data_IF_990845260995
#
_entry.id   IF_990845260995
#
_cell.length_a   1.000
_cell.length_b   1.000
_cell.length_c   1.000
_cell.angle_alpha   90.00
_cell.angle_beta   90.00
_cell.angle_gamma   90.00
#
_symmetry.space_group_name_H-M   'P 1'
#
loop_
_entity.id
_entity.type
_entity.pdbx_description
1 polymer ?
#
# COMPACT_ATOMS: atom_id res chain seq x y z
N UNK A 1 -64.82 18.32 20.43
CA UNK A 1 -63.97 18.82 20.14
C UNK A 1 -62.68 18.71 20.80
N UNK A 2 -61.94 17.65 21.10
CA UNK A 2 -60.51 18.35 21.25
C UNK A 2 -59.54 17.02 21.85
N UNK A 3 -58.53 16.77 21.54
CA UNK A 3 -57.77 15.66 20.65
C UNK A 3 -57.18 15.41 21.61
N UNK A 4 -56.19 14.66 21.80
CA UNK A 4 -54.78 13.95 22.56
C UNK A 4 -54.84 13.01 23.64
N UNK A 5 -53.83 11.99 23.38
CA UNK A 5 -52.81 11.98 22.35
C UNK A 5 -52.09 10.40 22.29
N UNK A 6 -51.89 9.41 21.32
CA UNK A 6 -51.61 8.24 21.17
C UNK A 6 -49.78 8.67 21.64
N UNK A 7 -49.18 7.94 22.33
CA UNK A 7 -47.69 8.33 22.67
C UNK A 7 -47.41 6.69 22.26
N UNK A 8 -46.71 6.67 20.64
CA UNK A 8 -46.15 5.44 20.45
C UNK A 8 -44.78 5.44 20.59
N UNK A 9 -44.09 4.64 21.69
CA UNK A 9 -42.71 4.57 21.92
C UNK A 9 -41.83 4.03 20.57
N UNK A 10 -41.54 4.76 19.89
CA UNK A 10 -40.58 4.56 18.37
C UNK A 10 -39.21 3.84 19.26
N UNK A 11 -39.14 2.37 19.37
CA UNK A 11 -38.16 1.28 19.42
C UNK A 11 -36.72 1.69 18.72
N UNK A 12 -36.08 3.23 18.67
CA UNK A 12 -34.78 2.99 17.94
C UNK A 12 -33.87 1.98 18.03
N UNK A 13 -33.68 0.99 17.43
CA UNK A 13 -32.81 -0.21 17.37
C UNK A 13 -31.04 0.50 16.74
N UNK A 14 -30.40 0.93 18.19
CA UNK A 14 -28.64 1.14 17.97
C UNK A 14 -28.19 0.18 17.25
N UNK A 15 -28.27 -0.25 15.95
CA UNK A 15 -26.80 -0.76 15.20
C UNK A 15 -25.71 -0.05 15.87
N UNK A 16 -25.52 -0.91 17.06
CA UNK A 16 -23.73 -0.68 17.02
C UNK A 16 -23.22 -1.63 16.44
N UNK A 17 -22.20 -1.43 15.20
CA UNK A 17 -21.46 -1.62 14.35
C UNK A 17 -20.63 -1.16 15.66
N UNK A 18 -19.82 -2.70 16.05
CA UNK A 18 -18.63 -2.50 16.15
C UNK A 18 -17.50 -2.57 15.43
N UNK A 19 -16.84 -1.43 15.15
CA UNK A 19 -15.86 -0.84 13.98
C UNK A 19 -14.41 -1.17 15.20
N UNK A 20 -14.52 -2.61 15.15
CA UNK A 20 -13.26 -3.15 15.29
C UNK A 20 -12.04 -2.09 14.79
N UNK A 21 -11.07 -1.60 15.34
CA UNK A 21 -10.42 -0.42 15.47
C UNK A 21 -9.17 -0.90 14.03
N UNK A 22 -9.20 -0.36 13.14
CA UNK A 22 -8.24 -0.55 11.98
C UNK A 22 -7.14 0.73 12.33
N UNK A 23 -6.66 -0.86 13.31
CA UNK A 23 -5.17 -0.14 13.65
C UNK A 23 -4.25 0.07 12.50
N UNK A 24 -3.58 1.48 12.46
CA UNK A 24 -2.98 1.62 11.80
C UNK A 24 -1.35 1.65 12.75
N UNK A 25 -0.26 1.61 12.13
CA UNK A 25 0.96 1.40 12.84
C UNK A 25 1.79 2.31 12.38
N UNK A 26 2.49 3.08 12.92
CA UNK A 26 4.01 3.72 13.09
C UNK A 26 3.65 4.93 14.06
N UNK A 27 4.71 5.52 14.01
CA UNK A 27 5.06 6.97 14.83
C UNK A 27 4.72 8.01 14.10
N UNK A 28 5.91 7.96 12.79
CA UNK A 28 6.29 8.82 11.86
C UNK A 28 4.80 8.87 10.66
N UNK A 29 4.45 7.55 10.41
CA UNK A 29 3.45 7.51 9.29
C UNK A 29 2.62 6.55 9.97
N UNK A 30 0.83 6.58 9.91
CA UNK A 30 0.18 5.48 9.68
C UNK A 30 0.36 4.40 8.58
N UNK A 31 0.32 3.12 8.37
CA UNK A 31 0.95 2.35 7.50
C UNK A 31 -0.69 1.25 8.20
N UNK A 32 -1.72 1.30 6.93
CA UNK A 32 -2.58 0.36 7.04
C UNK A 32 -3.07 -0.76 5.31
N UNK A 33 -3.32 -1.49 5.65
CA UNK A 33 -3.30 -2.53 4.23
C UNK A 33 -5.11 -2.15 4.24
N UNK A 34 -5.50 -2.27 2.63
CA UNK A 34 -6.95 -2.13 2.15
C UNK A 34 -7.30 -2.69 1.16
N UNK A 35 -7.99 -3.66 1.46
CA UNK A 35 -8.86 -4.59 0.48
C UNK A 35 -9.54 -3.63 -0.39
N UNK A 36 -9.06 -3.80 -2.03
CA UNK A 36 -9.27 -2.55 -2.24
C UNK A 36 -10.69 -2.77 -3.39
N UNK A 37 -11.17 -3.67 -3.46
CA UNK A 37 -12.81 -4.20 -3.68
C UNK A 37 -13.67 -3.92 -2.61
N UNK A 38 -13.56 -3.92 -1.28
CA UNK A 38 -14.54 -3.57 -0.30
C UNK A 38 -14.30 -2.22 -0.18
N UNK A 39 -13.23 -1.79 -0.15
CA UNK A 39 -12.05 -0.50 0.81
C UNK A 39 -12.34 -0.41 2.16
N UNK A 40 -12.38 -2.05 2.69
CA UNK A 40 -12.48 -2.08 4.27
C UNK A 40 -10.51 -1.92 4.41
N UNK A 41 -10.32 -1.62 5.67
CA UNK A 41 -8.78 -1.99 6.06
C UNK A 41 -9.05 -3.22 7.05
N UNK A 42 -7.92 -3.97 6.50
CA UNK A 42 -7.06 -5.14 7.06
C UNK A 42 -7.47 -5.15 8.81
N UNK A 43 -8.10 -6.07 9.45
CA UNK A 43 -7.50 -5.83 10.97
C UNK A 43 -6.27 -6.30 10.87
N UNK A 44 -5.46 -5.55 11.95
CA UNK A 44 -3.83 -5.84 12.66
C UNK A 44 -3.97 -6.75 13.51
N UNK A 45 -3.09 -7.72 13.74
CA UNK A 45 -3.39 -8.75 14.76
C UNK A 45 -1.69 -8.65 15.06
N UNK A 46 -1.20 -8.27 16.49
CA UNK A 46 -0.56 -8.45 17.11
C UNK A 46 -0.13 -9.36 17.29
N UNK A 47 1.11 -10.55 17.13
CA UNK A 47 1.20 -11.59 17.46
C UNK A 47 2.94 -12.09 17.71
N UNK A 48 3.91 -12.62 18.73
CA UNK A 48 4.85 -12.93 18.54
C UNK A 48 5.57 -11.83 18.79
N UNK A 49 5.17 -10.09 18.94
CA UNK A 49 6.07 -9.34 18.64
C UNK A 49 6.28 -8.97 17.23
N UNK A 50 5.31 -8.94 16.16
CA UNK A 50 5.15 -9.04 15.14
C UNK A 50 3.69 -8.21 14.68
N UNK A 51 3.54 -7.62 13.89
CA UNK A 51 2.19 -6.96 12.81
C UNK A 51 1.68 -8.15 11.53
N UNK A 52 0.74 -8.64 11.73
CA UNK A 52 0.19 -9.53 10.98
C UNK A 52 -1.30 -9.10 10.31
N UNK A 53 -1.49 -9.08 9.12
CA UNK A 53 -2.90 -8.78 8.47
C UNK A 53 -3.51 -10.40 7.83
N UNK A 54 -4.56 -10.99 7.76
CA UNK A 54 -5.03 -11.61 6.68
C UNK A 54 -5.94 -11.08 5.60
N UNK A 55 -4.94 -11.51 4.31
CA UNK A 55 -5.19 -11.63 3.12
C UNK A 55 -6.48 -12.52 2.60
N UNK A 56 -6.91 -12.38 1.67
CA UNK A 56 -7.70 -12.91 0.89
C UNK A 56 -7.08 -13.09 -0.16
N UNK A 57 -7.01 -14.62 -0.80
CA UNK A 57 -6.31 -15.06 -1.96
C UNK A 57 -7.27 -14.63 -3.08
N UNK A 58 -6.48 -13.75 -4.27
CA UNK A 58 -7.27 -13.28 -5.70
C UNK A 58 -7.23 -11.55 -5.14
N UNK A 59 -7.58 -11.65 -3.78
CA UNK A 59 -8.04 -9.97 -3.99
C UNK A 59 -6.89 -8.99 -4.10
N UNK A 60 -7.11 -7.84 -4.68
CA UNK A 60 -6.42 -6.47 -4.74
C UNK A 60 -6.45 -5.99 -3.30
N UNK A 61 -4.98 -5.61 -3.31
CA UNK A 61 -4.46 -4.95 -2.07
C UNK A 61 -4.18 -3.40 -2.02
N UNK A 62 -4.01 -2.55 -1.51
CA UNK A 62 -2.98 -0.80 -1.09
C UNK A 62 -2.67 -0.99 0.12
N UNK A 63 -1.38 -0.52 0.12
CA UNK A 63 -0.59 -0.13 0.77
C UNK A 63 -1.19 1.51 1.09
N UNK A 64 -1.83 1.93 2.05
CA UNK A 64 -2.07 3.07 2.38
C UNK A 64 -1.07 3.87 3.83
N UNK A 65 -0.11 4.71 3.19
CA UNK A 65 0.74 5.66 4.26
C UNK A 65 -0.02 6.82 4.10
N UNK A 66 0.05 7.48 5.39
CA UNK A 66 -0.68 8.72 6.32
C UNK A 66 0.87 8.91 7.22
N UNK A 67 1.17 10.05 6.41
CA UNK A 67 1.71 11.07 7.12
C UNK A 67 1.71 12.01 8.47
N UNK A 68 2.18 11.50 9.87
CA UNK A 68 1.65 11.77 10.84
C UNK A 68 2.28 13.90 11.64
N UNK A 69 3.05 13.61 10.58
CA UNK A 69 4.39 14.93 10.66
C UNK A 69 3.82 16.27 10.26
N UNK A 70 4.09 17.19 11.07
CA UNK A 70 3.88 18.50 10.08
C UNK A 70 5.10 19.08 9.31
N UNK A 71 6.11 17.75 8.28
CA UNK A 71 6.98 17.76 7.42
C UNK A 71 7.03 16.61 6.59
N UNK A 72 8.21 17.04 5.54
CA UNK A 72 7.69 15.84 4.57
C UNK A 72 8.28 14.33 4.94
N UNK A 73 7.95 14.00 4.71
CA UNK A 73 8.14 12.28 5.28
C UNK A 73 9.00 11.48 3.63
N UNK A 74 10.02 10.93 3.80
CA UNK A 74 10.46 9.83 2.81
C UNK A 74 9.95 8.35 3.11
N UNK A 75 9.22 7.71 2.56
CA UNK A 75 8.82 6.05 2.97
C UNK A 75 9.61 5.55 1.56
N UNK A 76 10.02 4.49 1.64
CA UNK A 76 11.09 3.44 1.07
C UNK A 76 10.33 2.07 1.31
N UNK A 77 8.94 1.44 0.27
CA UNK A 77 7.78 0.43 0.35
C UNK A 77 8.68 -0.59 -0.17
N UNK A 78 8.88 -1.78 0.27
CA UNK A 78 8.39 -2.86 -0.25
C UNK A 78 7.42 -4.25 0.32
N UNK A 79 7.68 -4.76 -0.95
CA UNK A 79 6.50 -5.34 -1.02
C UNK A 79 7.15 -7.16 -0.92
N UNK A 80 7.53 -8.39 -0.38
CA UNK A 80 7.75 -9.53 -0.26
C UNK A 80 9.53 -9.45 -0.66
N UNK A 81 9.95 -8.54 -0.38
CA UNK A 81 11.31 -8.32 -0.29
C UNK A 81 11.83 -7.40 -1.75
N UNK A 82 10.44 -7.18 -1.89
CA UNK A 82 11.10 -6.42 -3.66
C UNK A 82 10.56 -4.53 -3.45
N UNK A 83 11.33 -4.02 -3.64
CA UNK A 83 11.06 -2.73 -3.68
C UNK A 83 9.79 -2.07 -4.37
N UNK A 84 8.96 -1.09 -4.27
CA UNK A 84 7.89 -0.77 -4.97
C UNK A 84 8.22 0.06 -6.00
N UNK A 85 8.50 0.87 -6.07
CA UNK A 85 9.22 1.58 -6.87
C UNK A 85 9.92 1.36 -8.19
N UNK A 86 11.66 0.61 -7.65
CA UNK A 86 12.49 -0.16 -8.81
C UNK A 86 12.28 -1.43 -9.19
N UNK A 87 11.63 -2.02 -8.14
CA UNK A 87 11.24 -3.59 -8.63
C UNK A 87 12.45 -4.50 -8.37
N UNK A 88 13.65 -3.75 -7.47
CA UNK A 88 14.84 -4.74 -7.49
C UNK A 88 14.78 -5.26 -6.01
N UNK A 89 15.88 -5.78 -5.72
CA UNK A 89 15.94 -5.98 -4.13
C UNK A 89 15.44 -4.91 -3.12
N UNK A 90 14.96 -5.22 -2.27
CA UNK A 90 14.52 -3.99 -1.19
C UNK A 90 15.61 -3.66 0.24
N UNK A 91 15.95 -1.96 -0.41
CA UNK A 91 17.01 -1.85 0.72
C UNK A 91 16.40 -0.42 1.16
N UNK A 92 17.26 -0.08 2.44
CA UNK A 92 16.81 1.08 2.84
C UNK A 92 16.95 2.69 2.03
N UNK A 93 18.14 2.76 1.22
CA UNK A 93 19.37 3.34 0.39
C UNK A 93 18.66 3.83 -0.86
N UNK A 94 17.29 2.93 -1.15
CA UNK A 94 16.69 3.18 -2.68
C UNK A 94 15.99 4.10 -2.28
N UNK A 95 15.56 4.63 -3.32
CA UNK A 95 14.47 5.64 -3.73
C UNK A 95 13.26 4.75 -3.18
N UNK A 96 12.30 6.06 -2.87
CA UNK A 96 10.85 6.27 -2.46
C UNK A 96 10.15 7.13 -2.77
N UNK A 97 9.07 7.13 -2.47
CA UNK A 97 7.36 8.10 -2.06
C UNK A 97 7.65 9.28 -1.18
N UNK A 98 7.63 10.30 -1.73
CA UNK A 98 7.86 11.56 -0.41
C UNK A 98 6.25 12.26 0.11
N UNK A 99 5.98 12.43 1.06
CA UNK A 99 4.91 12.83 1.34
C UNK A 99 5.10 13.88 2.30
N UNK A 100 4.25 14.75 2.03
CA UNK A 100 3.81 16.46 2.10
C UNK A 100 3.14 15.74 3.58
N UNK A 101 3.18 17.46 4.56
CA UNK A 101 3.00 17.19 5.22
C UNK A 101 1.53 16.74 5.83
N UNK A 102 1.01 15.83 6.16
CA UNK A 102 -0.45 15.56 7.10
C UNK A 102 -0.75 14.71 5.74
N UNK A 103 0.08 14.25 4.42
CA UNK A 103 -0.15 14.03 3.21
C UNK A 103 -0.91 11.99 3.48
N UNK A 104 -1.92 11.99 2.24
CA UNK A 104 -2.36 10.19 2.45
C UNK A 104 -2.38 9.92 1.28
N UNK A 105 -1.58 8.67 1.00
CA UNK A 105 -1.48 8.07 -0.72
C UNK A 105 -1.74 6.72 -0.35
N UNK A 106 -2.38 6.01 -0.86
CA UNK A 106 -2.70 4.89 -1.41
C UNK A 106 -1.34 4.20 -2.44
N UNK A 107 -0.61 3.18 -2.46
CA UNK A 107 0.62 2.50 -3.59
C UNK A 107 -0.38 1.25 -3.46
N UNK A 108 -0.61 1.13 -4.50
CA UNK A 108 -1.76 0.15 -4.99
C UNK A 108 -1.15 -1.11 -6.11
N UNK A 109 0.42 -1.09 -6.30
CA UNK A 109 1.23 -1.50 -7.27
C UNK A 109 2.55 -1.57 -7.37
N UNK A 110 3.38 -2.85 -7.78
CA UNK A 110 5.09 -1.76 -8.11
C UNK A 110 4.74 -0.84 -9.44
N UNK A 111 5.54 -0.10 -9.73
CA UNK A 111 5.65 1.31 -10.31
C UNK A 111 6.40 0.06 -11.73
N UNK A 112 5.69 0.66 -12.97
CA UNK A 112 5.85 0.51 -14.35
C UNK A 112 6.61 1.72 -15.20
N UNK A 113 5.99 2.65 -14.24
CA UNK A 113 6.08 4.33 -15.21
C UNK A 113 5.61 4.92 -13.92
N UNK A 114 6.40 6.91 -14.42
CA UNK A 114 5.56 8.04 -13.97
C UNK A 114 3.58 7.67 -13.67
N UNK A 115 2.98 7.13 -14.71
CA UNK A 115 2.19 6.89 -14.60
C UNK A 115 1.45 5.37 -14.55
N UNK A 116 1.91 4.71 -14.33
CA UNK A 116 1.46 3.32 -14.47
C UNK A 116 1.97 2.12 -13.15
N UNK A 117 1.30 1.44 -13.00
CA UNK A 117 1.51 0.58 -12.23
C UNK A 117 0.94 -0.93 -12.56
N UNK A 118 1.71 -2.61 -11.85
CA UNK A 118 0.98 -3.92 -11.88
C UNK A 118 0.14 -3.89 -10.49
N UNK A 119 -0.98 -3.94 -10.50
CA UNK A 119 -1.60 -4.41 -9.22
C UNK A 119 -0.93 -5.29 -8.43
N UNK A 120 -1.33 -4.42 -6.74
CA UNK A 120 -0.72 -5.53 -5.51
C UNK A 120 -2.03 -7.05 -5.95
N UNK A 121 -1.52 -8.13 -5.90
CA UNK A 121 -3.18 -9.09 -5.54
C UNK A 121 -2.29 -9.79 -4.86
N UNK A 122 -3.15 -10.86 -3.78
CA UNK A 122 -2.55 -11.77 -3.23
C UNK A 122 -2.53 -13.02 -3.64
N UNK A 123 -1.71 -13.81 -3.59
CA UNK A 123 -1.44 -15.00 -4.37
C UNK A 123 -0.87 -15.84 -3.64
N UNK A 124 -1.31 -17.49 -4.23
CA UNK A 124 -0.40 -18.39 -3.63
C UNK A 124 1.49 -17.82 -3.68
N UNK A 125 2.34 -18.27 -2.33
CA UNK A 125 3.87 -17.94 -2.84
C UNK A 125 4.42 -18.74 -3.44
N UNK A 126 3.82 -19.84 -4.38
CA UNK A 126 4.65 -20.74 -5.49
C UNK A 126 4.46 -19.79 -6.57
N UNK A 127 3.73 -19.09 -6.47
CA UNK A 127 3.40 -18.65 -7.77
C UNK A 127 3.09 -16.82 -7.80
N UNK A 128 3.60 -16.32 -6.98
CA UNK A 128 3.90 -14.92 -5.80
C UNK A 128 5.53 -14.61 -6.94
N UNK A 129 5.13 -13.01 -7.02
CA UNK A 129 6.47 -12.44 -8.04
C UNK A 129 8.31 -12.68 -7.30
N UNK A 130 8.19 -12.55 -5.88
CA UNK A 130 9.19 -13.03 -5.46
C UNK A 130 9.79 -14.67 -5.32
N UNK A 131 8.26 -15.41 -4.82
CA UNK A 131 8.90 -16.87 -5.12
C UNK A 131 9.20 -17.09 -6.79
N UNK A 132 8.74 -17.01 -8.10
CA UNK A 132 9.20 -16.97 -9.12
C UNK A 132 10.05 -16.15 -9.60
N UNK A 133 11.11 -15.05 -8.74
CA UNK A 133 11.94 -14.56 -8.87
C UNK A 133 13.12 -14.93 -8.39
N UNK A 134 13.19 -16.00 -7.07
CA UNK A 134 14.30 -16.50 -6.84
C UNK A 134 14.55 -15.50 -5.16
N UNK A 135 13.44 -15.29 -4.73
CA UNK A 135 13.70 -14.37 -3.55
C UNK A 135 12.49 -15.23 -2.41
N UNK A 136 12.14 -16.60 -1.86
CA UNK A 136 11.04 -17.22 -1.47
C UNK A 136 11.05 -16.63 0.30
N UNK A 137 12.86 -16.18 0.85
CA UNK A 137 12.51 -15.86 2.66
C UNK A 137 11.96 -14.62 3.01
N UNK A 138 11.38 -13.84 1.51
CA UNK A 138 10.89 -12.36 2.22
C UNK A 138 9.12 -12.33 1.98
N UNK A 139 8.83 -13.44 1.15
CA UNK A 139 7.54 -13.72 0.87
C UNK A 139 6.66 -13.60 2.21
N UNK A 140 5.38 -12.90 1.82
CA UNK A 140 4.75 -12.52 3.20
C UNK A 140 4.77 -11.41 4.41
N UNK A 141 5.65 -10.50 3.35
CA UNK A 141 5.84 -8.68 4.24
C UNK A 141 6.16 -8.27 3.72
N UNK A 142 5.33 -7.22 4.41
CA UNK A 142 4.76 -5.40 3.47
C UNK A 142 6.04 -4.60 4.91
N UNK A 143 7.02 -4.09 3.84
CA UNK A 143 7.96 -3.30 4.89
C UNK A 143 8.05 -2.24 4.46
N UNK A 144 8.07 -0.91 5.44
CA UNK A 144 8.06 0.76 5.11
C UNK A 144 9.49 1.13 5.77
N UNK A 145 9.95 1.81 5.01
CA UNK A 145 11.26 2.65 5.65
C UNK A 145 11.38 3.74 6.07
N UNK A 146 10.84 4.46 6.95
CA UNK A 146 10.35 6.42 6.87
C UNK A 146 11.82 6.81 6.62
N UNK A 147 12.06 8.05 6.97
CA UNK A 147 13.15 9.21 7.12
C UNK A 147 12.64 10.44 6.73
N UNK A 148 12.74 10.85 7.80
CA UNK A 148 12.65 12.56 7.78
C UNK A 148 13.52 13.50 7.21
N UNK A 149 13.29 14.46 6.95
CA UNK A 149 14.13 15.60 5.97
C UNK A 149 14.73 16.14 6.63
N UNK A 150 16.17 16.34 6.00
CA UNK A 150 16.94 17.34 6.48
C UNK A 150 16.26 18.88 6.44
N UNK A 151 16.49 19.69 7.16
CA UNK A 151 15.72 20.92 7.31
C UNK A 151 16.27 21.79 6.70
N UNK A 152 16.12 22.61 5.83
CA UNK A 152 16.71 23.43 5.18
C UNK A 152 18.02 24.35 6.30
N UNK A 153 19.24 24.80 5.60
CA UNK A 153 20.54 25.41 6.22
C UNK A 153 19.91 26.63 6.61
N UNK A 154 19.86 27.29 7.31
CA UNK A 154 19.33 28.52 7.57
C UNK A 154 20.60 29.73 6.72
N UNK A 155 19.28 30.50 6.01
CA UNK A 155 20.19 31.19 5.29
C UNK A 155 21.29 31.79 6.02
N UNK A 156 22.41 32.64 5.17
CA UNK A 156 23.59 33.07 5.42
C UNK A 156 22.66 34.74 6.03
N UNK A 157 22.56 34.83 7.11
CA UNK A 157 23.07 36.31 7.64
C UNK A 157 23.12 37.35 6.38
N UNK A 158 21.98 38.07 5.56
CA UNK A 158 22.07 38.95 4.38
C UNK A 158 23.10 39.94 5.48
N UNK A 159 24.06 39.92 4.95
CA UNK A 159 25.26 41.32 5.32
C UNK A 159 24.95 42.11 4.00
N UNK A 160 24.34 43.18 4.93
CA UNK A 160 23.71 44.51 4.19
C UNK A 160 24.90 45.35 3.62
N UNK A 161 25.68 44.97 2.49
CA UNK A 161 27.07 46.03 2.56
C UNK A 161 26.65 46.72 2.64
N UNK A 162 27.07 48.12 2.63
CA UNK A 162 26.81 49.18 2.93
C UNK A 162 27.00 50.12 1.68
N UNK A 163 25.53 50.72 0.93
CA UNK A 163 25.77 50.85 -0.27
C UNK A 163 26.55 52.05 -0.50
N UNK A 164 27.72 51.73 -0.97
CA UNK A 164 28.86 52.53 -1.20
C UNK A 164 29.08 52.97 -2.19
N UNK A 165 29.31 53.40 -2.88
CA UNK A 165 29.82 54.13 -4.27
C UNK A 165 29.55 53.39 -5.88
N UNK A 166 28.02 54.08 -6.32
CA UNK A 166 28.20 54.15 -7.62
C UNK A 166 29.15 55.01 -8.34
N UNK A 167 30.26 54.84 -8.59
CA UNK A 167 31.20 55.75 -9.74
C UNK A 167 31.41 54.92 -11.13
N UNK A 168 30.40 55.66 -12.25
CA UNK A 168 30.19 55.82 -13.56
C UNK A 168 31.61 55.49 -14.32
N UNK A 169 31.59 54.98 -15.15
CA UNK A 169 32.51 54.57 -16.25
C UNK A 169 31.96 53.45 -17.59
N UNK A 170 31.78 54.87 -17.79
CA UNK A 170 30.79 54.82 -19.42
C UNK A 170 31.99 54.83 -19.95
N UNK A 171 32.30 53.99 -21.28
CA UNK A 171 32.69 54.41 -23.04
C UNK A 171 33.88 53.05 -22.80
N UNK A 172 34.15 52.75 -23.96
CA UNK A 172 33.41 52.38 -25.48
C UNK A 172 34.16 51.16 -26.18
N UNK A 173 33.68 50.84 -26.43
CA UNK A 173 34.16 50.28 -28.06
C UNK A 173 33.27 49.35 -29.08
N UNK A 174 32.53 49.94 -29.86
CA UNK A 174 32.02 49.85 -30.60
C UNK A 174 32.55 48.90 -32.08
N UNK A 175 31.47 47.98 -32.78
CA UNK A 175 31.70 48.04 -34.24
C UNK A 175 32.54 47.15 -34.66
N UNK A 176 31.57 45.58 -35.02
CA UNK A 176 31.92 45.09 -36.60
C UNK A 176 31.78 43.40 -36.54
N UNK A 177 31.54 42.69 -37.25
CA UNK A 177 30.90 43.28 -38.81
C UNK A 177 30.37 41.45 -39.09
N UNK A 178 28.71 41.91 -39.82
CA UNK A 178 28.45 40.74 -40.63
C UNK A 178 27.82 40.02 -40.80
N UNK A 179 26.81 38.83 -40.72
CA UNK A 179 26.02 38.71 -41.40
C UNK A 179 26.61 37.24 -42.41
N UNK A 180 26.37 36.15 -42.33
CA UNK A 180 25.15 35.78 -43.35
C UNK A 180 24.94 34.29 -43.02
N UNK A 181 23.52 34.08 -43.73
CA UNK A 181 22.40 32.79 -43.90
C UNK A 181 22.60 33.06 -45.44
N UNK A 182 22.29 31.88 -46.25
CA UNK A 182 21.41 30.86 -46.07
C UNK A 182 21.51 29.45 -46.59
N UNK A 183 20.64 28.86 -46.31
CA UNK A 183 20.30 27.58 -47.06
C UNK A 183 20.52 25.95 -47.02
N UNK A 184 19.13 25.57 -46.86
CA UNK A 184 18.80 23.69 -46.81
C UNK A 184 18.82 23.51 -48.19
N UNK A 185 18.94 22.21 -48.56
CA UNK A 185 18.02 21.10 -48.87
C UNK A 185 17.76 19.98 -48.23
N UNK A 186 17.22 18.96 -48.00
CA UNK A 186 16.56 17.75 -48.22
C UNK A 186 16.92 16.44 -48.12
N UNK A 187 15.93 15.55 -48.07
CA UNK A 187 15.61 13.99 -48.61
C UNK A 187 16.75 13.10 -47.94
N UNK A 188 15.98 11.56 -47.33
CA UNK A 188 14.80 10.96 -47.66
C UNK A 188 14.44 9.79 -46.28
N UNK A 189 13.63 9.30 -46.04
CA UNK A 189 13.66 7.78 -46.02
C UNK A 189 13.08 7.02 -46.83
N UNK A 190 13.42 5.69 -46.78
CA UNK A 190 12.77 4.91 -45.75
C UNK A 190 13.10 3.59 -45.83
N UNK A 191 12.22 2.67 -44.85
CA UNK A 191 12.69 1.77 -44.49
C UNK A 191 12.38 0.32 -45.39
N UNK A 192 12.08 -0.79 -45.32
CA UNK A 192 11.32 -1.96 -44.21
C UNK A 192 12.14 -2.63 -43.98
N UNK A 193 11.87 -3.75 -42.46
CA UNK A 193 10.96 -4.90 -42.39
C UNK A 193 11.87 -6.46 -42.65
N UNK A 194 12.45 -7.26 -41.39
CA UNK A 194 11.63 -8.75 -40.97
C UNK A 194 11.87 -9.18 -40.27
N UNK A 195 11.29 -9.71 -39.04
CA UNK A 195 10.28 -10.77 -38.85
C UNK A 195 11.09 -12.28 -38.39
N UNK A 196 11.13 -12.08 -37.04
CA UNK A 196 10.90 -14.03 -36.78
C UNK A 196 10.14 -14.22 -35.36
N UNK A 197 9.46 -15.10 -35.92
CA UNK A 197 9.14 -16.12 -34.65
C UNK A 197 9.37 -16.28 -33.28
N UNK A 198 8.59 -16.59 -32.33
CA UNK A 198 8.44 -17.86 -31.32
C UNK A 198 7.57 -17.95 -30.32
N UNK A 199 6.71 -18.88 -30.41
CA UNK A 199 5.47 -18.95 -29.59
C UNK A 199 5.75 -19.87 -28.90
N UNK A 200 5.84 -20.51 -27.39
CA UNK A 200 5.62 -21.94 -27.33
C UNK A 200 4.81 -21.73 -25.66
N UNK A 201 4.03 -22.99 -25.66
CA UNK A 201 2.55 -23.08 -25.08
C UNK A 201 2.94 -24.11 -24.19
N UNK A 202 2.84 -24.51 -22.72
CA UNK A 202 3.06 -25.88 -21.82
C UNK A 202 1.70 -25.65 -21.02
N UNK A 203 0.73 -26.67 -21.32
CA UNK A 203 -0.01 -26.99 -20.20
C UNK A 203 0.00 -28.16 -19.11
N UNK A 204 -0.47 -28.31 -18.10
CA UNK A 204 -1.17 -29.55 -17.56
C UNK A 204 -1.10 -28.79 -15.71
N UNK A 205 -2.44 -29.09 -15.68
CA UNK A 205 -3.40 -30.48 -15.23
C UNK A 205 -2.98 -31.48 -14.09
N UNK A 206 -2.93 -31.56 -13.00
CA UNK A 206 -3.96 -31.92 -12.64
C UNK A 206 -4.24 -32.84 -11.60
N UNK A 207 -3.83 -33.04 -11.00
CA UNK A 207 -4.28 -34.50 -9.59
C UNK A 207 -4.85 -34.25 -8.43
N UNK A 208 -6.30 -34.47 -7.98
CA UNK A 208 -7.03 -34.79 -6.91
C UNK A 208 -6.41 -35.92 -5.58
N UNK A 209 -6.02 -35.51 -4.61
CA UNK A 209 -5.91 -36.47 -3.35
C UNK A 209 -6.93 -35.22 -2.41
N UNK A 210 -7.82 -36.15 -2.03
CA UNK A 210 -8.73 -35.82 -1.00
C UNK A 210 -8.12 -36.11 0.52
N UNK A 211 -7.37 -35.54 1.13
CA UNK A 211 -6.92 -35.30 2.32
C UNK A 211 -7.32 -34.00 3.37
N UNK A 212 -7.66 -34.48 4.81
CA UNK A 212 -7.36 -33.73 5.88
C UNK A 212 -7.25 -32.11 5.43
N UNK A 213 -8.03 -30.88 5.64
CA UNK A 213 -7.90 -29.60 5.72
C UNK A 213 -6.43 -29.22 5.03
N UNK A 214 -5.96 -29.42 4.02
CA UNK A 214 -4.54 -29.29 3.65
C UNK A 214 -4.29 -28.00 4.43
N UNK A 215 -2.88 -27.62 4.80
CA UNK A 215 -2.60 -26.49 5.72
C UNK A 215 -2.65 -25.66 3.99
N UNK A 216 -3.14 -24.15 4.39
CA UNK A 216 -3.39 -23.56 2.87
C UNK A 216 -2.22 -23.14 2.65
N UNK A 217 -2.46 -23.06 0.98
CA UNK A 217 -0.62 -22.57 0.76
C UNK A 217 0.26 -20.99 1.27
N UNK A 218 1.01 -20.98 2.11
CA UNK A 218 1.41 -19.75 1.99
C UNK A 218 1.08 -18.38 1.32
N UNK A 219 0.53 -17.48 1.64
CA UNK A 219 0.44 -16.06 0.72
C UNK A 219 1.58 -15.02 0.43
N UNK A 220 1.57 -14.98 -0.88
CA UNK A 220 2.37 -13.68 -1.60
C UNK A 220 1.73 -12.66 -2.23
N UNK A 221 2.47 -11.91 -2.71
CA UNK A 221 1.67 -11.04 -3.39
C UNK A 221 2.31 -11.18 -5.32
N UNK A 222 1.10 -11.46 -6.38
CA UNK A 222 1.66 -11.41 -7.55
C UNK A 222 1.62 -10.22 -7.82
N UNK A 223 1.93 -10.14 -9.40
CA UNK A 223 2.36 -8.98 -10.53
C UNK A 223 0.45 -9.08 -10.81
N UNK A 224 -0.63 -8.15 -10.94
CA UNK A 224 -1.87 -8.25 -11.45
C UNK A 224 -1.66 -7.48 -12.37
N UNK A 225 -3.18 -7.18 -12.81
CA UNK A 225 -3.42 -6.38 -13.66
C UNK A 225 -2.67 -4.58 -13.64
N UNK A 226 -2.13 -3.87 -14.86
CA UNK A 226 -1.96 -2.85 -15.57
C UNK A 226 -2.82 -1.72 -15.24
N UNK A 227 -2.48 -0.80 -14.13
CA UNK A 227 -3.47 0.48 -13.68
C UNK A 227 -2.93 1.79 -13.72
N UNK A 228 -3.75 2.47 -14.73
CA UNK A 228 -3.08 3.70 -14.62
C UNK A 228 -2.55 4.61 -12.78
N UNK A 229 -1.70 5.04 -12.45
CA UNK A 229 -1.45 5.86 -11.31
C UNK A 229 -0.28 6.67 -11.48
N UNK A 230 -0.68 8.06 -11.72
CA UNK A 230 0.54 9.35 -11.85
C UNK A 230 1.00 9.91 -10.32
N UNK A 231 2.43 9.74 -10.79
CA UNK A 231 3.50 10.50 -9.92
C UNK A 231 4.12 11.89 -10.27
N UNK A 232 5.07 12.47 -9.80
CA UNK A 232 5.55 13.78 -9.77
C UNK A 232 7.17 13.48 -9.46
N UNK A 233 7.91 13.66 -9.83
CA UNK A 233 9.71 13.42 -8.97
C UNK A 233 9.53 14.74 -8.48
N UNK A 234 10.11 14.38 -7.25
CA UNK A 234 10.76 15.60 -6.33
C UNK A 234 12.25 15.00 -5.72
N UNK A 235 12.85 15.84 -5.10
CA UNK A 235 14.51 15.83 -4.58
C UNK A 235 13.94 15.87 -2.93
N UNK A 236 14.55 15.35 -2.15
CA UNK A 236 14.54 15.01 -0.79
C UNK A 236 15.90 14.12 0.09
N UNK A 237 16.33 15.23 0.85
CA UNK A 237 17.27 14.85 1.62
C UNK A 237 17.05 14.01 2.80
N UNK A 238 17.78 13.10 2.95
CA UNK A 238 17.65 12.41 4.13
C UNK A 238 18.13 13.36 5.23
N UNK A 239 17.43 13.28 6.35
CA UNK A 239 18.49 13.56 7.59
C UNK A 239 19.52 12.78 8.34
N UNK A 240 19.53 11.58 7.82
CA UNK A 240 20.21 10.42 8.60
C UNK A 240 19.96 9.14 7.32
N UNK A 241 21.18 8.41 6.89
CA UNK A 241 21.47 7.27 6.33
C UNK A 241 20.59 6.08 6.97
N UNK A 242 20.18 5.86 8.11
CA UNK A 242 19.55 4.58 8.62
C UNK A 242 18.24 5.61 8.96
N UNK A 243 16.91 4.28 8.31
CA UNK A 243 15.42 4.92 8.80
C UNK A 243 15.17 5.17 10.30
N UNK A 244 14.58 6.25 10.53
CA UNK A 244 14.27 7.14 11.54
C UNK A 244 13.03 5.64 12.24
N UNK A 245 12.22 5.28 11.18
CA UNK A 245 11.54 4.17 11.51
C UNK A 245 11.30 2.96 10.36
N UNK A 246 11.37 1.78 11.36
CA UNK A 246 11.29 0.54 10.04
C UNK A 246 9.52 0.08 10.81
N UNK A 247 8.61 -0.08 9.77
CA UNK A 247 7.38 -0.37 9.98
C UNK A 247 7.34 -2.34 8.89
N UNK A 248 7.03 -3.07 9.56
CA UNK A 248 7.19 -4.70 9.02
C UNK A 248 5.76 -4.99 9.14
N UNK A 249 4.85 -5.37 8.77
CA UNK A 249 3.75 -5.86 8.26
C UNK A 249 3.47 -7.42 7.59
N UNK A 250 3.36 -8.79 8.37
CA UNK A 250 3.28 -9.64 7.96
C UNK A 250 1.94 -9.94 7.43
N UNK A 251 1.87 -10.94 6.23
CA UNK A 251 0.45 -11.36 6.07
C UNK A 251 0.63 -12.58 5.62
N UNK A 252 -0.73 -13.48 5.52
CA UNK A 252 -1.07 -14.78 5.41
C UNK A 252 -2.78 -15.20 5.35
N UNK A 253 -3.36 -15.93 4.91
CA UNK A 253 -4.32 -16.41 4.63
C UNK A 253 -4.63 -16.18 5.97
N UNK A 254 -6.18 -15.83 6.32
CA UNK A 254 -7.01 -16.17 7.53
C UNK A 254 -6.66 -17.25 8.06
N UNK A 255 -6.95 -18.24 7.44
CA UNK A 255 -6.82 -20.16 8.09
C UNK A 255 -5.21 -20.15 8.32
N UNK A 256 -4.47 -19.56 7.66
CA UNK A 256 -3.21 -20.01 8.18
C UNK A 256 -2.80 -18.94 9.58
N UNK A 257 -3.78 -17.85 9.49
CA UNK A 257 -3.00 -16.60 10.86
C UNK A 257 -3.51 -17.48 12.06
N UNK A 258 -4.89 -18.51 11.65
CA UNK A 258 -5.74 -19.16 12.96
C UNK A 258 -5.04 -20.28 13.44
N UNK A 259 -4.49 -21.35 12.49
CA UNK A 259 -3.88 -22.41 13.18
C UNK A 259 -2.46 -21.90 13.44
N UNK A 260 -1.82 -20.79 12.89
CA UNK A 260 -0.50 -20.57 13.80
C UNK A 260 -0.97 -19.80 15.45
N UNK A 261 -2.37 -19.24 15.55
CA UNK A 261 -2.54 -18.77 16.75
C UNK A 261 -2.07 -17.15 16.69
N UNK A 262 -2.41 -16.73 15.67
CA UNK A 262 -2.06 -15.01 15.45
C UNK A 262 -3.30 -14.72 15.64
N UNK A 263 -4.52 -15.10 14.96
CA UNK A 263 -5.70 -14.87 15.19
C UNK A 263 -6.45 -15.79 15.74
N UNK A 264 -7.05 -15.40 17.30
CA UNK A 264 -7.45 -15.78 18.17
C UNK A 264 -9.50 -15.99 17.72
N UNK A 265 -9.62 -16.96 17.51
CA UNK A 265 -11.25 -17.36 17.04
C UNK A 265 -11.73 -17.42 18.50
N UNK A 266 -12.55 -16.47 18.69
CA UNK A 266 -13.29 -16.74 19.99
C UNK A 266 -14.00 -17.80 19.74
N UNK A 267 -14.08 -19.12 21.22
CA UNK A 267 -14.76 -20.20 21.18
C UNK A 267 -16.21 -19.54 20.81
N UNK A 268 -17.17 -20.25 20.36
CA UNK A 268 -18.27 -20.12 19.67
C UNK A 268 -19.25 -20.52 21.30
N UNK A 269 -19.29 -20.23 22.33
CA UNK A 269 -19.80 -20.35 23.90
C UNK A 269 -21.24 -21.33 22.93
N UNK A 270 -20.98 -22.76 23.12
CA UNK A 270 -22.03 -23.36 23.11
C UNK A 270 -23.80 -22.33 23.77
N UNK A 271 -24.74 -22.54 23.12
CA UNK A 271 -25.88 -21.71 23.55
C UNK A 271 -25.90 -22.69 24.76
N UNK A 272 -25.85 -21.73 25.90
CA UNK A 272 -26.14 -22.42 27.28
C UNK A 272 -27.75 -22.76 27.48
N UNK A 273 -28.00 -23.92 28.31
CA UNK A 273 -28.94 -24.64 28.61
C UNK A 273 -29.83 -23.45 29.03
N UNK A 274 -30.80 -23.36 28.34
CA UNK A 274 -31.86 -22.26 28.94
C UNK A 274 -32.99 -23.01 30.38
N UNK A 275 -33.21 -23.07 31.25
CA UNK A 275 -33.72 -23.47 32.22
C UNK A 275 -35.51 -23.26 31.36
N UNK A 276 -35.75 -22.08 30.73
CA UNK A 276 -37.16 -22.11 30.24
C UNK A 276 -36.87 -21.59 28.90
N UNK A 277 -36.37 -22.38 28.00
CA UNK A 277 -36.16 -22.00 26.29
C UNK A 277 -37.79 -21.35 25.75
N UNK A 278 -38.58 -21.72 26.26
CA UNK A 278 -40.00 -21.18 25.68
C UNK A 278 -40.68 -20.37 26.46
N UNK A 279 -40.19 -19.23 27.31
CA UNK A 279 -41.14 -18.39 28.23
C UNK A 279 -41.63 -17.41 27.23
N UNK A 280 -41.53 -17.29 25.86
CA UNK A 280 -42.03 -16.23 25.39
C UNK A 280 -42.74 -17.03 24.47
N UNK A 281 -43.09 -18.14 24.57
CA UNK A 281 -44.45 -19.45 24.22
C UNK A 281 -45.39 -20.17 25.06
N UNK A 282 -46.57 -19.82 24.72
CA UNK A 282 -47.31 -20.78 25.27
C UNK A 282 -47.32 -22.02 24.65
N UNK A 283 -47.05 -22.88 25.18
CA UNK A 283 -47.15 -24.59 24.22
C UNK A 283 -47.84 -25.90 25.26
N UNK A 284 -48.69 -26.46 24.99
CA UNK A 284 -48.83 -27.79 25.83
C UNK A 284 -48.23 -28.85 25.56
N UNK A 285 -48.24 -29.54 26.78
CA UNK A 285 -47.39 -30.97 27.03
C UNK A 285 -47.70 -31.62 25.56
N UNK A 286 -46.82 -32.21 24.21
CA UNK A 286 -47.53 -33.37 23.51
C UNK A 286 -47.87 -34.89 24.19
N UNK A 287 -48.34 -35.69 23.53
CA UNK A 287 -49.04 -37.04 23.88
C UNK A 287 -47.32 -37.42 23.62
N UNK A 288 -46.68 -38.57 24.45
CA UNK A 288 -45.16 -39.44 24.66
C UNK A 288 -45.83 -40.41 22.99
N UNK A 289 -44.73 -40.82 22.82
CA UNK A 289 -44.93 -41.26 21.51
C UNK A 289 -44.15 -42.82 21.85
#
# INVERSE_FOLDING_TARGET
MRSGSFILPALAALLALASLPAQAIGRLADITIVDRETGATLPVHYAKGEYWVAGRPGARYAVTVHNRLGERVLAVPSVDGVNVLSGETAAWDQRGYVFSPYERYQITGWRKSSSEIAAFEFSSAGNSYAGRTGRPANVGVIGVALFREQPPLPAPPVVHEPLGQRRDSSSDNSLGRLREEPASPAAAAPAPASEAESSARSQSAGSLAKAAPAPSPKLGTAHGQRETSVVTHTTFTRLQEQPNEVISIRYDSRENLVASGVIREQPVRPPVPRAFPQSDNVSYVPDPK
#
